data_IF_876238749180
#
_entry.id   IF_876238749180
#
_cell.length_a   1.000
_cell.length_b   1.000
_cell.length_c   1.000
_cell.angle_alpha   90.00
_cell.angle_beta   90.00
_cell.angle_gamma   90.00
#
_symmetry.space_group_name_H-M   'P 1'
#
loop_
_entity.id
_entity.type
_entity.pdbx_description
1 polymer ?
#
# COMPACT_ATOMS: atom_id res chain seq x y z
N UNK A 1 29.39 29.54 -59.97
CA UNK A 1 27.75 30.14 -59.48
C UNK A 1 26.70 29.28 -59.65
N UNK A 2 26.42 28.76 -58.54
CA UNK A 2 25.27 27.74 -58.10
C UNK A 2 25.59 26.57 -59.01
N UNK A 3 25.81 25.55 -58.28
CA UNK A 3 24.96 24.66 -57.33
C UNK A 3 25.92 24.42 -56.02
N UNK A 4 25.20 25.06 -54.84
CA UNK A 4 25.95 24.22 -53.55
C UNK A 4 24.69 23.69 -52.59
N UNK A 5 25.08 22.71 -52.13
CA UNK A 5 23.92 22.04 -50.91
C UNK A 5 23.16 21.51 -51.16
N UNK A 6 23.28 19.97 -50.67
CA UNK A 6 22.30 19.33 -50.63
C UNK A 6 22.88 17.52 -50.13
N UNK A 7 23.52 17.39 -49.60
CA UNK A 7 24.53 15.72 -49.11
C UNK A 7 24.23 15.39 -47.80
N UNK A 8 24.95 16.83 -47.14
CA UNK A 8 26.02 16.38 -46.18
C UNK A 8 24.59 16.73 -44.98
N UNK A 9 23.30 16.26 -44.94
CA UNK A 9 22.02 16.47 -44.17
C UNK A 9 21.53 15.25 -43.39
N UNK A 10 22.15 13.85 -44.04
CA UNK A 10 21.17 12.84 -43.47
C UNK A 10 21.80 11.84 -42.95
N UNK A 11 22.75 11.97 -41.57
CA UNK A 11 23.80 11.05 -40.77
C UNK A 11 23.79 12.12 -39.66
N UNK A 12 22.41 12.24 -38.63
CA UNK A 12 22.23 12.99 -37.51
C UNK A 12 20.53 12.39 -36.88
N UNK A 13 20.31 11.65 -37.37
CA UNK A 13 19.06 10.86 -37.17
C UNK A 13 19.39 9.79 -36.09
N UNK A 14 19.98 9.53 -35.90
CA UNK A 14 19.50 8.62 -34.20
C UNK A 14 20.53 8.71 -33.17
N UNK A 15 20.46 9.06 -32.02
CA UNK A 15 20.49 8.99 -30.75
C UNK A 15 19.70 10.39 -30.42
N UNK A 16 18.57 10.81 -30.27
CA UNK A 16 18.22 11.12 -29.48
C UNK A 16 16.78 9.37 -28.45
N UNK A 17 18.07 9.26 -27.44
CA UNK A 17 17.10 8.05 -26.70
C UNK A 17 16.42 9.32 -26.18
N UNK A 18 15.46 9.09 -26.29
CA UNK A 18 14.43 10.16 -25.07
C UNK A 18 15.34 9.64 -23.87
N UNK A 19 15.83 10.39 -23.31
CA UNK A 19 15.58 10.38 -21.66
C UNK A 19 14.43 9.95 -21.07
N UNK A 20 14.37 8.89 -20.73
CA UNK A 20 13.00 8.12 -20.21
C UNK A 20 12.63 8.77 -19.08
N UNK A 21 11.71 9.84 -19.17
CA UNK A 21 11.62 10.51 -18.22
C UNK A 21 10.82 9.46 -17.12
N UNK A 22 11.43 9.52 -16.21
CA UNK A 22 11.02 8.13 -14.72
C UNK A 22 10.25 9.20 -14.61
N UNK A 23 9.05 8.67 -14.57
CA UNK A 23 7.39 9.06 -14.05
C UNK A 23 7.62 8.81 -12.44
N UNK A 24 8.69 9.64 -11.23
CA UNK A 24 8.39 9.87 -9.97
C UNK A 24 8.35 11.03 -9.43
N UNK A 25 6.71 10.96 -10.14
CA UNK A 25 5.38 11.22 -9.36
C UNK A 25 4.97 10.96 -8.04
N UNK A 26 6.04 10.93 -6.69
CA UNK A 26 5.55 10.88 -5.13
C UNK A 26 4.05 11.44 -4.94
N UNK A 27 3.13 12.21 -5.29
CA UNK A 27 1.86 12.47 -5.34
C UNK A 27 0.98 12.07 -6.04
N UNK A 28 1.44 10.79 -7.50
CA UNK A 28 0.50 10.11 -7.89
C UNK A 28 0.72 9.48 -7.35
N UNK A 29 1.60 8.53 -7.47
CA UNK A 29 2.31 7.46 -6.92
C UNK A 29 1.10 6.90 -5.62
N UNK A 30 1.13 7.92 -4.65
CA UNK A 30 0.62 8.20 -3.18
C UNK A 30 -0.86 8.03 -3.70
N UNK A 31 -1.26 8.63 -4.62
CA UNK A 31 -2.70 8.58 -5.03
C UNK A 31 -3.22 7.22 -5.50
N UNK A 32 -2.55 7.13 -6.11
CA UNK A 32 -2.73 5.53 -7.00
C UNK A 32 -2.65 4.58 -5.83
N UNK A 33 -1.85 4.09 -4.58
CA UNK A 33 -1.72 3.25 -3.60
C UNK A 33 -3.22 3.75 -2.83
N UNK A 34 -3.41 4.81 -2.08
CA UNK A 34 -4.39 4.95 -1.92
C UNK A 34 -5.89 4.34 -2.53
N UNK A 35 -5.61 4.14 -3.35
CA UNK A 35 -6.44 3.58 -3.82
C UNK A 35 -7.30 2.04 -4.72
N UNK A 36 -6.29 1.62 -4.32
CA UNK A 36 -6.13 -0.01 -3.72
C UNK A 36 -6.79 -0.52 -2.82
N UNK A 37 -7.38 0.42 -1.73
CA UNK A 37 -8.25 -0.28 -0.64
C UNK A 37 -9.37 -0.13 -0.84
N UNK A 38 -10.58 0.38 -0.56
CA UNK A 38 -11.24 0.59 -0.05
C UNK A 38 -11.64 1.53 1.11
N UNK A 39 -10.53 0.85 2.39
CA UNK A 39 -10.63 2.02 3.59
C UNK A 39 -9.36 2.64 3.22
N UNK A 40 -9.07 2.99 2.43
CA UNK A 40 -7.98 4.10 1.96
C UNK A 40 -8.36 5.18 0.92
N UNK A 41 -9.27 4.84 0.22
CA UNK A 41 -10.11 5.59 -1.05
C UNK A 41 -10.87 6.47 -0.59
N UNK A 42 -10.46 7.74 -0.43
CA UNK A 42 -11.41 8.88 -0.04
C UNK A 42 -12.82 8.51 -0.70
N UNK A 43 -13.14 8.34 -1.56
CA UNK A 43 -14.54 8.32 -2.81
C UNK A 43 -15.52 6.97 -2.21
N UNK A 44 -14.80 5.76 -1.47
CA UNK A 44 -15.57 5.12 -0.34
C UNK A 44 -15.63 5.67 0.96
N UNK A 45 -14.70 5.74 1.43
CA UNK A 45 -14.75 6.72 2.44
C UNK A 45 -15.88 7.42 2.92
N UNK A 46 -16.30 8.14 2.16
CA UNK A 46 -17.33 9.49 1.79
C UNK A 46 -18.10 8.93 1.53
N UNK A 47 -18.54 7.94 0.57
CA UNK A 47 -19.59 7.40 0.07
C UNK A 47 -19.88 6.05 0.30
N UNK A 48 -20.17 4.97 1.15
CA UNK A 48 -19.37 3.95 1.05
C UNK A 48 -20.68 2.92 0.56
N UNK A 49 -20.11 2.13 -0.55
CA UNK A 49 -20.97 1.30 -1.60
C UNK A 49 -22.67 0.24 -0.57
N UNK A 50 -23.64 0.42 -0.99
CA UNK A 50 -24.57 -0.07 -0.50
C UNK A 50 -24.94 -1.00 -1.28
N UNK A 51 -24.48 -1.34 -2.40
CA UNK A 51 -25.37 -2.50 -3.70
C UNK A 51 -23.87 -2.96 -4.14
N UNK A 52 -24.11 -4.24 -4.70
CA UNK A 52 -22.77 -4.49 -5.72
C UNK A 52 -22.65 -3.51 -6.75
N UNK A 53 -24.04 -3.30 -7.13
CA UNK A 53 -23.18 -2.03 -8.97
C UNK A 53 -22.39 -0.78 -8.49
N UNK A 54 -22.65 -0.52 -7.22
CA UNK A 54 -21.64 0.82 -6.55
C UNK A 54 -20.15 0.33 -5.88
N UNK A 55 -20.52 -0.88 -5.90
CA UNK A 55 -19.34 -1.97 -5.73
C UNK A 55 -18.37 -1.72 -6.65
N UNK A 56 -19.10 -2.48 -8.00
CA UNK A 56 -18.39 -2.52 -9.38
C UNK A 56 -17.70 -1.30 -9.81
N UNK A 57 -18.34 -0.15 -9.79
CA UNK A 57 -17.46 1.18 -10.14
C UNK A 57 -15.96 1.26 -9.42
N UNK A 58 -16.23 0.64 -8.11
CA UNK A 58 -14.55 0.40 -7.44
C UNK A 58 -13.78 -0.76 -8.18
N UNK A 59 -14.07 -1.45 -8.42
CA UNK A 59 -13.33 -2.28 -8.97
C UNK A 59 -13.41 -2.14 -10.54
N UNK A 60 -13.88 -1.53 -11.01
CA UNK A 60 -13.19 -0.98 -12.59
C UNK A 60 -12.08 -0.34 -12.75
N UNK A 61 -11.95 0.52 -11.46
CA UNK A 61 -11.21 1.25 -11.63
C UNK A 61 -9.67 0.75 -11.05
N UNK A 62 -9.49 -0.30 -10.22
CA UNK A 62 -8.72 -1.47 -9.26
C UNK A 62 -7.32 -1.21 -9.93
N UNK A 63 -7.59 -1.82 -11.50
CA UNK A 63 -6.03 -2.22 -12.39
C UNK A 63 -5.47 -1.13 -13.11
N UNK A 64 -5.93 0.09 -12.66
CA UNK A 64 -5.53 1.19 -13.16
C UNK A 64 -4.73 1.42 -12.31
N UNK A 65 -5.02 1.83 -11.00
CA UNK A 65 -4.27 2.11 -9.49
C UNK A 65 -3.11 0.94 -9.47
N UNK A 66 -3.39 -0.23 -10.16
CA UNK A 66 -2.25 -1.20 -9.74
C UNK A 66 -1.70 -1.06 -11.00
N UNK A 67 -1.90 -0.68 -12.16
CA UNK A 67 -0.56 -0.52 -13.27
C UNK A 67 0.68 1.02 -12.63
N UNK A 68 -0.60 1.63 -12.38
CA UNK A 68 0.43 3.04 -11.52
C UNK A 68 1.54 2.96 -10.89
N UNK A 69 0.70 2.32 -9.78
CA UNK A 69 2.06 2.03 -8.47
C UNK A 69 2.55 0.63 -8.69
N UNK A 70 2.84 -0.22 -9.59
CA UNK A 70 3.82 -0.96 -10.27
C UNK A 70 5.07 -0.04 -11.05
N UNK A 71 4.02 0.71 -12.26
CA UNK A 71 5.19 1.65 -13.23
C UNK A 71 6.29 2.68 -11.98
N UNK A 72 5.37 3.04 -11.07
CA UNK A 72 6.04 3.91 -9.86
C UNK A 72 7.63 3.05 -9.46
N UNK A 73 6.92 1.77 -8.76
CA UNK A 73 8.10 0.66 -8.38
C UNK A 73 9.33 0.58 -9.77
N UNK A 74 8.65 0.51 -10.62
CA UNK A 74 10.19 0.18 -12.02
C UNK A 74 10.68 1.00 -12.15
N UNK A 75 10.48 2.03 -12.09
CA UNK A 75 11.17 3.42 -12.47
C UNK A 75 11.86 4.13 -11.70
N UNK A 76 11.18 4.27 -9.99
CA UNK A 76 11.88 4.70 -9.27
C UNK A 76 12.01 4.16 -7.55
N UNK A 77 12.26 2.99 -7.60
CA UNK A 77 12.64 2.03 -6.65
C UNK A 77 13.79 1.59 -6.81
N UNK A 78 14.37 1.19 -5.73
CA UNK A 78 15.83 0.13 -5.87
C UNK A 78 15.47 -1.46 -5.72
N UNK A 79 15.96 -2.09 -6.13
CA UNK A 79 15.77 -3.66 -6.10
C UNK A 79 14.89 -3.89 -5.55
N UNK A 80 15.57 -3.98 -4.04
CA UNK A 80 15.29 -4.57 -3.17
C UNK A 80 13.64 -4.22 -2.39
N UNK A 81 13.10 -2.86 -2.75
CA UNK A 81 12.44 -2.09 -2.26
C UNK A 81 11.17 -2.73 -3.45
N UNK A 82 11.49 -2.82 -4.65
CA UNK A 82 10.73 -3.19 -6.04
C UNK A 82 10.39 -4.38 -5.69
N UNK A 83 10.99 -5.20 -5.69
CA UNK A 83 10.82 -6.97 -5.34
C UNK A 83 10.10 -6.95 -3.89
N UNK A 84 10.22 -6.28 -2.88
CA UNK A 84 9.38 -5.98 -1.86
C UNK A 84 7.63 -5.67 -2.12
N UNK A 85 7.50 -4.84 -2.86
CA UNK A 85 5.90 -3.94 -3.54
C UNK A 85 5.62 -5.26 -4.64
N UNK A 86 6.29 -5.93 -5.04
CA UNK A 86 5.72 -6.59 -5.89
C UNK A 86 5.39 -7.73 -5.19
N UNK A 87 5.49 -8.44 -4.41
CA UNK A 87 5.40 -8.89 -3.29
C UNK A 87 3.89 -8.56 -2.68
N UNK A 88 3.99 -7.17 -2.41
CA UNK A 88 2.58 -6.47 -1.48
C UNK A 88 2.00 -6.58 -2.46
N UNK A 89 1.91 -5.90 -3.93
CA UNK A 89 0.89 -6.21 -5.07
C UNK A 89 0.44 -7.13 -5.09
N UNK A 90 1.46 -8.50 -5.06
CA UNK A 90 0.64 -9.63 -5.31
C UNK A 90 -0.52 -10.04 -4.40
N UNK A 91 -0.39 -9.87 -2.99
CA UNK A 91 -1.27 -10.11 -2.12
C UNK A 91 -2.58 -9.04 -2.62
N UNK A 92 -2.37 -7.82 -2.53
CA UNK A 92 -3.41 -6.72 -2.85
C UNK A 92 -4.37 -6.93 -4.15
N UNK A 93 -3.62 -7.84 -5.59
CA UNK A 93 -4.11 -7.94 -6.48
C UNK A 93 -4.92 -9.38 -6.34
N UNK A 94 -4.56 -9.97 -5.27
CA UNK A 94 -5.36 -11.33 -5.12
C UNK A 94 -6.49 -11.02 -4.66
N UNK A 95 -6.52 -10.30 -2.78
CA UNK A 95 -7.38 -9.92 -2.82
C UNK A 95 -8.62 -9.10 -3.19
N UNK A 96 -8.07 -8.34 -4.26
CA UNK A 96 -8.84 -7.28 -4.99
C UNK A 96 -9.78 -8.36 -5.93
N UNK A 97 -8.85 -9.20 -6.53
CA UNK A 97 -9.30 -10.22 -7.88
C UNK A 97 -10.43 -10.80 -6.70
N UNK A 98 -10.32 -11.00 -5.80
CA UNK A 98 -11.61 -12.29 -5.09
C UNK A 98 -13.03 -11.56 -4.45
N UNK A 99 -12.56 -10.08 -3.83
CA UNK A 99 -13.45 -9.56 -4.09
C UNK A 99 -14.55 -8.09 -5.43
N UNK A 100 -13.85 -8.88 -6.28
CA UNK A 100 -14.09 -8.00 -7.95
C UNK A 100 -15.03 -8.97 -8.35
N UNK A 101 -14.50 -10.14 -8.38
CA UNK A 101 -15.23 -11.33 -9.35
C UNK A 101 -15.96 -12.12 -8.29
N UNK A 102 -16.08 -12.31 -7.63
CA UNK A 102 -17.35 -13.11 -6.23
C UNK A 102 -18.11 -12.66 -6.47
N UNK A 103 -19.89 -12.49 -6.69
CA UNK A 103 -20.66 -11.41 -5.68
C UNK A 103 -20.72 -12.30 -4.50
N UNK A 104 -20.68 -13.24 -3.75
CA UNK A 104 -20.72 -13.67 -2.70
C UNK A 104 -19.93 -12.94 -1.77
N UNK A 105 -18.48 -12.56 -2.28
CA UNK A 105 -17.68 -11.74 -1.99
C UNK A 105 -17.31 -10.22 -1.83
N UNK A 106 -18.10 -10.04 -2.59
CA UNK A 106 -18.81 -8.42 -2.73
C UNK A 106 -19.63 -8.56 -1.60
N UNK A 107 -20.18 -8.90 -1.74
CA UNK A 107 -22.01 -9.01 -0.59
C UNK A 107 -20.90 -9.09 0.75
N UNK A 108 -20.53 -10.03 0.92
CA UNK A 108 -19.41 -9.79 2.40
C UNK A 108 -19.11 -8.72 2.87
N UNK A 109 -18.36 -8.26 2.06
CA UNK A 109 -17.59 -6.86 2.29
C UNK A 109 -18.14 -5.87 1.97
N UNK A 110 -19.62 -5.76 1.14
CA UNK A 110 -20.93 -4.37 1.31
C UNK A 110 -21.29 -5.07 3.04
N UNK A 111 -21.39 -6.25 3.68
CA UNK A 111 -22.24 -5.77 4.38
C UNK A 111 -21.62 -5.75 5.82
N UNK A 112 -20.22 -6.67 5.30
CA UNK A 112 -19.38 -5.76 6.59
C UNK A 112 -18.61 -4.26 6.95
N UNK A 113 -19.20 -3.29 5.39
CA UNK A 113 -18.80 -2.18 5.41
C UNK A 113 -20.03 -1.19 6.03
N UNK A 114 -21.34 -1.70 5.54
CA UNK A 114 -22.39 -1.35 6.27
C UNK A 114 -22.73 -1.86 8.01
N UNK A 115 -22.54 -3.08 8.43
CA UNK A 115 -22.12 -3.40 9.74
C UNK A 115 -21.18 -2.66 10.71
N UNK A 116 -20.19 -2.38 10.30
CA UNK A 116 -19.53 -1.10 10.56
C UNK A 116 -19.78 -0.04 10.88
N UNK A 117 -20.82 0.63 10.18
CA UNK A 117 -21.11 2.18 9.87
C UNK A 117 -19.95 2.98 9.41
N UNK A 118 -20.71 4.20 8.79
CA UNK A 118 -19.64 5.41 8.62
C UNK A 118 -18.38 5.85 9.49
N UNK A 119 -18.64 5.63 10.65
CA UNK A 119 -17.55 5.89 11.63
C UNK A 119 -16.82 5.15 12.00
N UNK A 120 -16.94 3.68 12.13
CA UNK A 120 -15.73 2.39 12.70
C UNK A 120 -15.07 2.36 11.03
N UNK A 121 -15.88 2.35 9.70
CA UNK A 121 -14.89 2.70 8.46
C UNK A 121 -13.87 3.59 8.10
N UNK A 122 -14.51 4.50 8.86
CA UNK A 122 -13.31 5.50 8.64
C UNK A 122 -11.91 5.68 9.45
N UNK A 123 -12.44 4.95 10.76
CA UNK A 123 -11.49 4.41 11.68
C UNK A 123 -10.48 3.70 11.12
N UNK A 124 -10.85 2.56 10.37
CA UNK A 124 -9.80 1.59 9.74
C UNK A 124 -8.65 2.24 8.96
N UNK A 125 -9.93 3.68 8.24
CA UNK A 125 -8.82 4.15 7.13
C UNK A 125 -7.50 5.05 8.16
N UNK A 126 -8.09 5.53 9.15
CA UNK A 126 -7.06 6.65 10.16
C UNK A 126 -6.26 5.55 10.48
N UNK A 127 -6.36 4.28 11.25
CA UNK A 127 -4.97 3.43 11.18
C UNK A 127 -4.42 3.44 10.15
N UNK A 128 -4.70 3.28 9.11
CA UNK A 128 -3.42 2.70 8.58
C UNK A 128 -2.82 4.33 8.29
N UNK A 129 -3.34 5.63 8.15
CA UNK A 129 -3.00 6.49 7.80
C UNK A 129 -1.49 7.09 8.87
N UNK A 130 -1.69 6.75 10.24
CA UNK A 130 -1.42 6.38 11.29
C UNK A 130 0.09 5.37 11.21
N UNK A 131 -0.14 4.66 10.36
CA UNK A 131 0.76 3.46 10.21
C UNK A 131 1.76 4.02 8.87
N UNK A 132 1.49 4.62 7.88
CA UNK A 132 2.38 5.30 7.24
C UNK A 132 3.23 6.49 8.16
N UNK A 133 2.75 7.19 8.79
CA UNK A 133 3.43 7.81 9.71
C UNK A 133 4.36 7.39 10.65
N UNK A 134 4.14 6.21 11.32
CA UNK A 134 4.82 5.57 12.19
C UNK A 134 5.75 4.45 11.03
N UNK A 135 5.63 4.10 10.20
CA UNK A 135 6.64 3.51 8.87
C UNK A 135 7.94 4.73 8.45
N UNK A 136 7.32 6.05 8.38
CA UNK A 136 7.94 6.88 7.99
C UNK A 136 9.06 7.32 8.99
N UNK A 137 8.73 7.37 10.10
CA UNK A 137 9.39 7.35 11.66
C UNK A 137 10.57 6.06 12.03
N UNK A 138 10.08 4.86 11.78
CA UNK A 138 10.47 3.98 11.57
C UNK A 138 11.83 3.65 10.37
N UNK A 139 11.66 4.39 8.95
CA UNK A 139 12.74 4.59 8.38
C UNK A 139 13.73 4.98 8.77
N UNK A 140 13.20 6.61 9.58
CA UNK A 140 14.35 7.48 9.77
C UNK A 140 14.69 7.00 11.15
N UNK A 141 15.01 6.02 11.78
CA UNK A 141 15.32 5.20 12.92
C UNK A 141 16.97 5.37 12.95
N UNK A 142 17.77 5.83 14.13
CA UNK A 142 19.25 5.65 13.69
C UNK A 142 19.41 4.22 14.16
N UNK A 143 19.31 3.20 14.57
CA UNK A 143 19.49 1.95 14.36
C UNK A 143 18.87 1.11 13.22
N UNK A 144 19.45 0.98 12.15
CA UNK A 144 18.75 0.44 10.82
C UNK A 144 18.88 -1.08 10.78
N UNK A 145 19.17 -1.94 11.86
CA UNK A 145 18.58 -3.19 12.40
C UNK A 145 17.56 -3.00 13.00
N UNK A 146 17.25 -2.43 13.53
CA UNK A 146 15.79 -2.46 14.17
C UNK A 146 14.78 -1.80 13.49
N UNK A 147 14.87 -1.58 12.37
CA UNK A 147 13.64 -1.04 11.25
C UNK A 147 12.89 -1.91 10.66
N UNK A 148 13.32 -3.20 10.40
CA UNK A 148 12.71 -3.87 10.38
C UNK A 148 11.92 -4.94 11.30
N UNK A 149 12.27 -5.06 12.37
CA UNK A 149 11.38 -5.66 13.05
C UNK A 149 10.58 -4.67 14.06
N UNK A 150 11.32 -3.49 14.10
CA UNK A 150 9.63 -2.49 14.33
C UNK A 150 8.27 -2.11 13.54
N UNK A 151 9.20 -2.13 12.10
CA UNK A 151 7.93 -2.46 10.97
C UNK A 151 7.10 -3.27 11.05
N UNK A 152 7.56 -4.88 11.40
CA UNK A 152 7.27 -6.58 11.79
C UNK A 152 5.84 -5.95 13.04
N UNK A 153 6.90 -5.40 13.97
CA UNK A 153 5.74 -5.53 15.61
C UNK A 153 4.93 -4.38 15.19
N UNK A 154 4.95 -2.98 14.54
CA UNK A 154 3.92 -1.71 14.36
C UNK A 154 2.33 -2.80 13.52
N UNK A 155 3.07 -3.88 12.34
CA UNK A 155 1.66 -4.82 11.36
C UNK A 155 1.21 -5.79 12.77
N UNK A 156 1.89 -6.72 13.56
CA UNK A 156 1.09 -7.01 14.60
C UNK A 156 -0.13 -5.96 15.60
N UNK A 157 0.68 -5.14 16.13
CA UNK A 157 0.03 -3.68 16.57
C UNK A 157 -1.20 -3.64 15.91
N UNK A 158 -1.14 -3.22 14.65
CA UNK A 158 -2.29 -3.42 13.69
C UNK A 158 -3.02 -3.35 13.40
N UNK A 159 -2.53 -5.18 12.99
CA UNK A 159 -3.93 -6.26 13.04
C UNK A 159 -4.29 -6.67 14.59
N UNK A 160 -3.90 -6.89 15.65
CA UNK A 160 -4.66 -6.95 16.60
C UNK A 160 -5.77 -5.73 16.87
N UNK A 161 -5.05 -4.41 17.14
CA UNK A 161 -6.30 -3.25 17.26
C UNK A 161 -7.31 -3.30 15.86
N UNK A 162 -7.17 -3.70 15.07
CA UNK A 162 -8.51 -3.93 14.14
C UNK A 162 -9.07 -4.87 14.54
N UNK A 163 -8.99 -6.18 14.90
CA UNK A 163 -9.52 -6.98 15.30
C UNK A 163 -10.07 -7.18 16.57
N UNK A 164 -9.44 -6.20 17.50
CA UNK A 164 -10.16 -5.81 18.80
C UNK A 164 -11.06 -5.11 18.03
N UNK A 165 -11.26 -3.95 17.62
CA UNK A 165 -11.85 -2.90 16.90
C UNK A 165 -13.08 -3.69 16.36
N UNK A 166 -12.82 -5.02 15.27
CA UNK A 166 -13.88 -5.36 14.65
C UNK A 166 -15.00 -6.35 15.80
N UNK A 167 -14.15 -7.09 16.51
CA UNK A 167 -15.01 -7.70 17.59
C UNK A 167 -15.73 -6.87 18.60
N UNK A 168 -15.86 -6.10 18.47
CA UNK A 168 -16.44 -4.66 19.30
C UNK A 168 -18.05 -4.01 18.40
N UNK A 169 -17.20 -3.70 17.17
CA UNK A 169 -18.22 -3.11 16.79
C UNK A 169 -19.04 -3.61 15.44
N UNK A 170 -18.44 -5.10 14.81
CA UNK A 170 -18.71 -5.62 13.85
C UNK A 170 -18.11 -7.28 14.19
N UNK A 171 -18.63 -8.11 15.25
CA UNK A 171 -18.05 -9.12 15.85
C UNK A 171 -18.38 -10.53 14.52
N UNK A 172 -19.41 -10.37 13.63
CA UNK A 172 -20.02 -11.58 12.58
C UNK A 172 -18.85 -11.33 11.66
N UNK A 173 -18.19 -10.25 11.27
CA UNK A 173 -17.31 -9.82 10.51
C UNK A 173 -15.87 -10.32 11.02
N UNK A 174 -15.10 -10.38 12.37
CA UNK A 174 -13.38 -10.66 12.62
C UNK A 174 -13.11 -11.40 11.53
N UNK A 175 -13.41 -12.62 11.59
CA UNK A 175 -12.80 -13.75 10.34
C UNK A 175 -12.42 -13.23 9.08
N UNK A 176 -13.36 -12.70 8.51
CA UNK A 176 -12.93 -12.11 7.13
C UNK A 176 -12.53 -10.56 7.28
N UNK A 177 -11.99 -9.98 8.32
CA UNK A 177 -11.48 -8.56 8.32
C UNK A 177 -9.94 -9.13 8.82
N UNK A 178 -10.17 -10.59 8.97
CA UNK A 178 -8.85 -10.97 9.50
C UNK A 178 -7.85 -11.63 8.23
N UNK A 179 -8.67 -11.96 7.74
CA UNK A 179 -8.58 -12.71 6.26
C UNK A 179 -8.67 -11.60 5.29
N UNK A 180 -8.99 -10.37 5.28
CA UNK A 180 -8.48 -9.70 4.53
C UNK A 180 -7.32 -8.72 4.59
N UNK A 181 -6.81 -8.24 6.25
CA UNK A 181 -5.34 -8.07 6.52
C UNK A 181 -4.52 -8.89 5.79
N UNK A 182 -4.40 -10.28 6.50
CA UNK A 182 -3.60 -11.02 6.21
C UNK A 182 -3.15 -11.07 4.53
N UNK A 183 -4.55 -11.27 3.57
CA UNK A 183 -4.51 -11.14 2.18
C UNK A 183 -4.11 -10.46 1.70
N UNK A 184 -3.79 -8.80 2.38
CA UNK A 184 -3.35 -7.85 1.62
C UNK A 184 -1.95 -7.44 2.11
N UNK A 185 -1.45 -8.14 3.06
CA UNK A 185 -0.13 -7.93 3.40
C UNK A 185 0.36 -9.16 3.97
N UNK A 186 -0.04 -10.53 4.03
CA UNK A 186 0.50 -11.65 4.88
C UNK A 186 1.62 -11.86 4.10
N UNK A 187 2.22 -12.28 2.73
CA UNK A 187 2.58 -12.54 2.19
C UNK A 187 4.12 -11.84 1.88
N UNK A 188 3.97 -10.19 2.05
CA UNK A 188 5.29 -9.35 2.45
C UNK A 188 5.72 -9.49 4.14
N UNK A 189 5.15 -9.43 5.27
CA UNK A 189 5.00 -9.30 6.10
C UNK A 189 6.09 -11.06 6.42
N UNK A 190 5.52 -12.42 5.89
CA UNK A 190 6.08 -13.45 6.09
C UNK A 190 7.35 -13.09 5.42
N UNK A 191 7.44 -12.62 4.11
CA UNK A 191 8.84 -12.45 3.61
C UNK A 191 10.04 -11.65 4.58
N UNK A 192 9.84 -10.54 5.03
CA UNK A 192 10.26 -9.75 5.85
C UNK A 192 10.26 -10.34 7.44
N UNK A 193 9.45 -10.34 7.94
CA UNK A 193 9.67 -10.93 9.38
C UNK A 193 10.33 -11.76 10.26
N UNK A 194 10.39 -12.85 9.46
CA UNK A 194 11.18 -14.28 9.89
C UNK A 194 10.28 -14.48 11.77
N UNK A 195 10.91 -14.23 12.34
CA UNK A 195 10.98 -14.87 13.62
C UNK A 195 10.15 -13.91 14.56
N UNK A 196 9.88 -12.64 14.24
CA UNK A 196 9.04 -11.31 14.64
C UNK A 196 7.04 -11.48 13.69
N UNK A 197 6.95 -12.72 14.29
CA UNK A 197 5.46 -12.99 13.79
C UNK A 197 4.69 -12.47 14.91
N UNK A 198 2.66 -12.42 14.46
CA UNK A 198 1.48 -12.31 15.40
C UNK A 198 2.06 -12.62 17.07
N UNK A 199 3.01 -13.73 17.45
CA UNK A 199 2.77 -14.37 18.54
C UNK A 199 4.40 -14.20 19.17
N UNK A 200 5.02 -13.22 19.15
CA UNK A 200 6.27 -13.37 19.63
C UNK A 200 6.16 -12.38 20.58
N UNK A 201 6.94 -12.16 22.06
CA UNK A 201 6.92 -11.52 23.17
C UNK A 201 8.48 -10.37 22.72
N UNK A 202 8.81 -10.47 22.03
CA UNK A 202 9.83 -9.80 20.99
C UNK A 202 9.57 -8.26 20.51
N UNK A 203 8.01 -8.54 20.57
CA UNK A 203 7.21 -6.94 20.06
C UNK A 203 7.07 -6.08 20.70
N UNK A 204 6.99 -6.48 22.61
CA UNK A 204 6.72 -5.79 23.36
C UNK A 204 7.72 -4.63 23.82
N UNK A 205 9.34 -4.93 23.97
CA UNK A 205 10.51 -3.90 23.86
C UNK A 205 10.73 -3.34 22.52
N UNK A 206 10.03 -3.59 21.89
CA UNK A 206 9.88 -2.67 20.35
C UNK A 206 9.40 -1.83 20.17
N UNK A 207 8.00 -2.05 20.30
CA UNK A 207 7.26 -1.19 20.45
C UNK A 207 7.40 0.07 20.81
N UNK A 208 7.64 0.04 22.47
CA UNK A 208 8.03 1.32 23.41
C UNK A 208 8.85 2.01 22.46
N UNK A 209 9.66 1.54 21.73
CA UNK A 209 11.06 2.35 21.18
C UNK A 209 10.46 2.96 19.85
N UNK A 210 9.49 2.73 19.45
CA UNK A 210 9.07 3.30 18.01
C UNK A 210 8.93 4.67 18.25
N UNK A 211 9.49 5.48 17.27
CA UNK A 211 9.16 7.00 17.04
C UNK A 211 7.70 7.53 16.76
N UNK A 212 7.58 8.01 17.67
CA UNK A 212 6.29 9.18 16.97
C UNK A 212 6.48 10.37 16.50
N UNK A 213 5.79 9.92 14.96
CA UNK A 213 6.14 10.90 13.88
C UNK A 213 5.00 12.16 13.99
N UNK A 214 5.70 13.58 14.47
CA UNK A 214 5.02 14.77 14.52
C UNK A 214 4.94 15.65 13.22
N UNK A 215 6.00 14.95 12.06
CA UNK A 215 5.92 16.08 11.49
C UNK A 215 5.13 15.62 9.97
N UNK A 216 5.38 16.37 8.66
CA UNK A 216 4.60 16.54 7.61
C UNK A 216 4.98 14.56 6.72
N UNK A 217 3.89 14.01 6.44
CA UNK A 217 4.12 12.92 6.06
C UNK A 217 4.46 13.46 4.64
N UNK A 218 5.42 12.43 3.86
CA UNK A 218 5.36 12.79 2.63
C UNK A 218 4.54 11.56 1.90
N UNK A 219 3.69 10.90 2.45
CA UNK A 219 2.96 9.45 1.86
C UNK A 219 1.95 9.49 2.50
N UNK A 220 0.46 9.53 2.34
CA UNK A 220 -0.33 9.27 2.87
C UNK A 220 -1.21 7.70 3.22
N UNK A 221 -0.65 6.99 1.90
CA UNK A 221 -0.57 5.37 1.58
C UNK A 221 0.61 4.77 2.54
N UNK A 222 0.27 3.78 3.51
CA UNK A 222 1.39 2.81 3.74
C UNK A 222 2.08 2.04 3.51
N UNK A 223 1.64 1.92 1.66
CA UNK A 223 2.34 1.18 0.82
C UNK A 223 3.86 1.39 0.58
N UNK A 224 3.92 2.55 0.28
CA UNK A 224 5.27 3.02 0.32
C UNK A 224 6.04 3.22 0.98
N UNK A 225 5.60 3.91 1.84
CA UNK A 225 6.55 4.03 3.27
C UNK A 225 7.26 2.27 3.90
N UNK A 226 6.36 1.41 3.79
CA UNK A 226 6.83 0.13 4.23
C UNK A 226 7.87 -0.38 3.46
N UNK A 227 7.69 -0.05 2.02
CA UNK A 227 8.65 -0.56 1.17
C UNK A 227 10.55 0.38 1.49
N UNK A 228 9.96 1.75 1.56
CA UNK A 228 11.57 2.65 1.59
C UNK A 228 11.78 1.94 2.97
N UNK A 229 11.24 1.61 3.69
CA UNK A 229 12.30 0.66 5.02
C UNK A 229 12.89 -0.08 4.44
N UNK A 230 12.66 -0.76 3.52
CA UNK A 230 13.80 -1.66 2.77
C UNK A 230 15.41 -1.09 2.72
N UNK A 231 15.03 0.27 1.52
CA UNK A 231 15.58 1.00 0.79
C UNK A 231 16.21 2.02 2.11
N UNK A 232 15.68 1.79 3.31
CA UNK A 232 16.29 2.69 4.28
C UNK A 232 17.61 1.53 4.85
N UNK A 233 17.98 0.18 4.39
CA UNK A 233 18.57 -0.54 5.31
C UNK A 233 20.22 -0.67 4.67
N UNK A 234 20.46 0.28 4.10
CA UNK A 234 21.68 0.48 2.94
C UNK A 234 22.11 2.36 3.41
#
# INVERSE_FOLDING_TARGET
MLTLMLSSAIIVAVLRIDAATYDCDHKKADQCSLNLMPITNSEIIRRPPKTIAQFNVYCGKIRRYERCTRKFAENCLQKESKQTLSILMYGISRVNKRYCTKEARKKALIDLIQCSGPINFRYYGDLLRNASADLHAIREYPDAKLRIPMACCLYSQYTTQTLEHVEKTCPKYRQEVDSIIRGYSGDSFNFLCGDYADESDKCDPIIEKTPKWDGAVKWKSMIIPMVQVIDSLH
#
